data_IF_149651080389
#
_entry.id   IF_149651080389
#
_cell.length_a   1.000
_cell.length_b   1.000
_cell.length_c   1.000
_cell.angle_alpha   90.00
_cell.angle_beta   90.00
_cell.angle_gamma   90.00
#
_symmetry.space_group_name_H-M   'P 1'
#
loop_
_entity.id
_entity.type
_entity.pdbx_description
1 polymer ?
#
# COMPACT_ATOMS: atom_id res chain seq x y z
N UNK A 1 0.27 -24.37 14.56
CA UNK A 1 0.97 -23.12 14.30
C UNK A 1 0.26 -21.75 14.21
N UNK A 2 0.57 -21.04 14.95
CA UNK A 2 -0.29 -19.60 14.74
C UNK A 2 0.83 -19.12 14.25
N UNK A 3 0.51 -18.24 12.72
CA UNK A 3 1.09 -17.72 11.93
C UNK A 3 0.99 -16.58 11.91
N UNK A 4 2.34 -15.95 12.46
CA UNK A 4 2.79 -14.75 13.01
C UNK A 4 2.07 -14.02 12.21
N UNK A 5 0.91 -13.31 12.71
CA UNK A 5 0.89 -12.27 11.67
C UNK A 5 1.49 -10.65 11.64
N UNK A 6 2.06 -10.68 10.04
CA UNK A 6 3.09 -9.34 10.12
C UNK A 6 1.89 -8.14 10.37
N UNK A 7 2.39 -7.36 11.15
CA UNK A 7 1.30 -5.90 10.91
C UNK A 7 2.58 -5.36 11.20
N UNK A 8 2.62 -3.84 10.28
CA UNK A 8 3.65 -2.40 10.04
C UNK A 8 2.30 -1.14 10.11
N UNK A 9 2.84 -0.69 10.92
CA UNK A 9 2.34 0.78 11.54
C UNK A 9 3.48 1.74 10.33
N UNK A 10 2.66 2.59 10.05
CA UNK A 10 3.67 3.59 9.04
C UNK A 10 2.76 4.79 9.02
N UNK A 11 3.76 5.88 8.19
CA UNK A 11 2.74 7.17 8.02
C UNK A 11 3.22 7.77 6.54
N UNK A 12 2.15 8.27 6.06
CA UNK A 12 2.45 8.56 4.76
C UNK A 12 1.89 10.01 4.58
N UNK A 13 2.77 11.13 3.36
CA UNK A 13 2.38 12.29 3.18
C UNK A 13 1.97 12.18 2.16
N UNK A 14 1.41 13.30 1.32
CA UNK A 14 1.22 13.25 -0.24
C UNK A 14 2.33 13.46 -1.07
N UNK A 15 1.64 12.63 -2.12
CA UNK A 15 3.22 11.87 -2.70
C UNK A 15 3.62 10.44 -2.51
N UNK A 16 3.69 10.39 -1.27
CA UNK A 16 3.96 8.94 -0.98
C UNK A 16 3.41 7.47 -1.24
N UNK A 17 4.12 6.58 -1.84
CA UNK A 17 4.09 5.11 -2.13
C UNK A 17 3.35 4.66 -0.70
N UNK A 18 2.10 4.32 -1.07
CA UNK A 18 1.49 3.44 -0.04
C UNK A 18 1.82 1.91 -0.11
N UNK A 19 2.07 1.00 -1.47
CA UNK A 19 2.02 -0.29 -1.70
C UNK A 19 2.45 -0.07 -3.15
N UNK A 20 3.43 -1.36 -3.74
CA UNK A 20 4.02 -1.37 -5.04
C UNK A 20 3.80 -3.03 -5.83
N UNK A 21 3.44 -2.86 -6.81
CA UNK A 21 3.40 -4.23 -7.41
C UNK A 21 4.58 -5.19 -7.25
N UNK A 22 4.73 -6.23 -6.94
CA UNK A 22 6.18 -7.35 -6.66
C UNK A 22 5.84 -8.66 -7.90
N UNK A 23 5.30 -7.65 -8.73
CA UNK A 23 5.84 -9.13 -9.98
C UNK A 23 6.37 -8.23 -11.53
N UNK A 24 7.21 -8.53 -11.43
CA UNK A 24 8.06 -8.05 -12.17
C UNK A 24 7.76 -7.20 -13.69
N UNK A 25 6.80 -8.03 -14.39
CA UNK A 25 6.47 -7.58 -15.76
C UNK A 25 5.31 -6.50 -15.27
N UNK A 26 5.05 -5.97 -14.03
CA UNK A 26 4.37 -4.80 -13.94
C UNK A 26 4.41 -3.48 -12.56
N UNK A 27 4.99 -2.86 -13.48
CA UNK A 27 5.42 -1.90 -12.32
C UNK A 27 3.89 -0.83 -12.27
N UNK A 28 3.72 -1.54 -10.73
CA UNK A 28 2.37 -0.74 -10.46
C UNK A 28 2.52 -0.04 -8.89
N UNK A 29 1.93 1.15 -8.44
CA UNK A 29 1.70 1.93 -7.20
C UNK A 29 0.62 2.54 -6.71
N UNK A 30 0.21 2.39 -5.85
CA UNK A 30 -0.92 3.31 -5.16
C UNK A 30 0.00 4.57 -4.29
N UNK A 31 -0.14 5.45 -4.67
CA UNK A 31 0.39 6.75 -3.95
C UNK A 31 -0.65 7.34 -3.78
N UNK A 32 -0.98 7.88 -2.55
CA UNK A 32 -1.36 9.03 -1.72
C UNK A 32 -1.63 10.47 -2.38
N UNK A 33 -2.45 10.95 -2.29
CA UNK A 33 -2.80 11.97 -2.73
C UNK A 33 -3.68 13.14 -2.06
N UNK A 34 -4.15 12.54 -1.26
CA UNK A 34 -4.26 13.28 -0.05
C UNK A 34 -5.96 12.85 0.34
N UNK A 35 -6.64 13.42 1.35
CA UNK A 35 -7.78 12.81 2.24
C UNK A 35 -8.84 14.10 2.04
N UNK A 36 -9.89 14.11 2.13
CA UNK A 36 -11.06 14.93 2.44
C UNK A 36 -11.77 14.75 3.14
N UNK A 37 -12.47 14.86 4.47
CA UNK A 37 -13.25 15.23 5.77
C UNK A 37 -14.41 15.10 4.89
N UNK A 38 -15.73 14.72 5.56
CA UNK A 38 -16.90 14.90 5.10
C UNK A 38 -17.51 15.79 6.07
N UNK A 39 -18.02 17.18 5.94
CA UNK A 39 -18.50 17.98 6.59
C UNK A 39 -19.50 17.53 7.86
N UNK A 40 -20.03 16.15 8.13
CA UNK A 40 -20.80 15.88 8.74
C UNK A 40 -21.09 14.57 9.21
N UNK A 41 -20.13 13.92 8.58
CA UNK A 41 -19.48 12.37 8.94
C UNK A 41 -17.94 12.31 9.63
N UNK A 42 -17.31 11.25 10.59
CA UNK A 42 -16.32 10.34 10.86
C UNK A 42 -15.61 9.93 9.44
N UNK A 43 -16.05 10.27 8.46
CA UNK A 43 -15.69 9.87 6.96
C UNK A 43 -14.65 10.55 6.37
N UNK A 44 -13.80 9.93 5.80
CA UNK A 44 -12.89 10.46 4.88
C UNK A 44 -13.08 10.09 3.65
N UNK A 45 -13.15 10.97 2.37
CA UNK A 45 -12.64 10.44 1.08
C UNK A 45 -11.47 10.41 1.33
N UNK A 46 -10.30 9.27 0.45
CA UNK A 46 -8.97 9.23 0.97
C UNK A 46 -8.79 9.20 -0.56
N UNK A 47 -7.85 10.08 -1.21
CA UNK A 47 -7.35 9.89 -3.17
C UNK A 47 -6.19 9.45 -3.12
N UNK A 48 -6.43 8.57 -4.72
CA UNK A 48 -4.65 7.73 -5.08
C UNK A 48 -4.67 7.76 -6.39
N UNK A 49 -3.66 8.05 -6.31
CA UNK A 49 -2.86 7.69 -7.68
C UNK A 49 -2.44 5.97 -7.69
N UNK A 50 -2.92 5.84 -8.74
CA UNK A 50 -2.90 3.94 -8.80
C UNK A 50 -1.71 4.52 -10.80
N UNK A 51 -1.08 4.20 -10.17
CA UNK A 51 0.17 4.36 -11.50
C UNK A 51 0.18 2.76 -11.80
N UNK A 52 0.29 2.22 -13.26
CA UNK A 52 0.25 1.03 -13.73
C UNK A 52 0.83 0.60 -15.32
N UNK A 53 1.45 -0.22 -15.33
CA UNK A 53 1.96 -0.55 -17.36
C UNK A 53 0.81 -1.61 -17.56
N UNK A 54 0.19 -0.77 -18.65
CA UNK A 54 -0.86 -1.09 -19.39
C UNK A 54 -0.52 -2.79 -20.29
N UNK A 55 0.49 -2.77 -20.70
CA UNK A 55 1.40 -3.88 -21.39
C UNK A 55 3.05 -3.75 -21.19
N UNK A 56 3.49 -4.52 -20.67
CA UNK A 56 5.07 -4.76 -20.50
C UNK A 56 5.56 -5.07 -22.25
N UNK A 57 4.77 -5.67 -22.94
CA UNK A 57 5.44 -6.02 -23.58
C UNK A 57 5.26 -4.99 -25.34
N UNK A 58 4.04 -4.21 -24.97
CA UNK A 58 3.70 -2.94 -26.24
C UNK A 58 4.08 -1.53 -25.65
N UNK A 59 4.52 -1.12 -24.26
CA UNK A 59 4.83 0.16 -24.02
C UNK A 59 5.17 -0.08 -22.60
N UNK A 60 6.63 1.14 -22.77
CA UNK A 60 7.41 1.05 -21.54
C UNK A 60 6.52 2.57 -20.66
N UNK A 61 5.45 3.21 -21.02
CA UNK A 61 4.83 4.19 -20.84
C UNK A 61 3.92 3.93 -19.64
N UNK A 62 4.10 4.15 -18.48
CA UNK A 62 3.41 4.33 -17.05
C UNK A 62 2.41 5.10 -17.25
N UNK A 63 1.09 4.87 -17.01
CA UNK A 63 -0.24 5.29 -16.66
C UNK A 63 -0.88 5.80 -15.42
N UNK A 64 -1.19 6.79 -15.07
CA UNK A 64 -1.59 7.03 -13.64
C UNK A 64 -3.49 7.58 -13.68
N UNK A 65 -4.09 6.63 -12.96
CA UNK A 65 -5.57 6.62 -12.45
C UNK A 65 -5.67 7.26 -11.42
N UNK A 66 -6.37 8.65 -11.16
CA UNK A 66 -6.95 9.05 -9.84
C UNK A 66 -8.24 8.15 -9.44
N UNK A 67 -7.83 7.37 -7.91
CA UNK A 67 -9.07 6.51 -7.42
C UNK A 67 -9.27 7.15 -6.29
N UNK A 68 -10.39 7.10 -6.07
CA UNK A 68 -10.73 7.33 -3.98
C UNK A 68 -11.54 6.16 -3.33
N UNK A 69 -11.44 6.49 -2.67
CA UNK A 69 -12.49 5.34 -1.64
C UNK A 69 -12.75 6.26 -0.60
N UNK A 70 -14.10 5.94 0.17
CA UNK A 70 -14.40 6.60 1.13
C UNK A 70 -14.39 5.48 2.78
N UNK A 71 -13.52 5.88 3.81
CA UNK A 71 -13.63 4.68 4.75
C UNK A 71 -13.54 6.03 6.12
N UNK A 72 -13.85 5.06 7.19
CA UNK A 72 -13.78 5.56 8.45
C UNK A 72 -12.19 4.85 9.17
N UNK A 73 -11.70 6.03 9.88
CA UNK A 73 -10.62 5.15 10.25
C UNK A 73 -10.97 3.55 11.52
N UNK A 74 -9.71 3.00 11.41
CA UNK A 74 -9.73 1.45 11.57
C UNK A 74 -11.05 0.80 10.80
N UNK A 75 -11.14 0.93 9.89
CA UNK A 75 -11.43 0.26 8.43
C UNK A 75 -10.88 -0.73 7.96
N UNK A 76 -10.83 -1.84 7.91
CA UNK A 76 -9.89 -2.48 7.04
C UNK A 76 -10.48 -2.91 5.18
N UNK A 77 -9.06 -2.26 4.62
CA UNK A 77 -9.42 -1.54 3.20
C UNK A 77 -8.63 -3.11 2.30
N UNK A 78 -8.81 -3.26 1.47
CA UNK A 78 -8.41 -4.57 0.67
C UNK A 78 -8.24 -3.61 -1.16
N UNK A 79 -6.65 -4.07 -0.87
CA UNK A 79 -6.46 -3.75 -2.12
C UNK A 79 -6.28 -5.17 -3.37
N UNK A 80 -6.79 -5.14 -4.24
CA UNK A 80 -6.77 -6.42 -4.60
C UNK A 80 -5.38 -7.31 -4.78
N UNK A 81 -5.10 -8.88 -5.55
CA UNK A 81 -4.15 -9.58 -5.10
C UNK A 81 -3.04 -9.28 -5.87
N UNK A 82 -2.36 -8.09 -6.04
CA UNK A 82 -0.90 -7.69 -6.55
C UNK A 82 0.27 -6.91 -6.13
N UNK A 83 -0.20 -6.29 -4.63
CA UNK A 83 0.24 -5.46 -4.14
C UNK A 83 1.28 -5.98 -2.60
N UNK A 84 2.38 -5.15 -2.65
CA UNK A 84 3.09 -5.12 -1.88
C UNK A 84 4.06 -4.50 -0.97
N UNK A 85 4.98 -4.28 0.10
CA UNK A 85 5.42 -3.01 0.28
C UNK A 85 7.36 -3.53 -0.03
N UNK A 86 7.91 -2.36 -0.49
CA UNK A 86 8.90 -2.25 -0.63
C UNK A 86 9.74 -1.95 0.76
N UNK A 87 10.47 -2.63 2.02
CA UNK A 87 10.94 -2.66 2.70
C UNK A 87 12.59 -3.02 2.34
N UNK A 88 13.56 -2.78 2.41
CA UNK A 88 15.01 -3.50 3.08
C UNK A 88 14.98 -3.15 4.78
N UNK A 89 14.29 -4.16 5.32
CA UNK A 89 14.11 -3.39 6.78
C UNK A 89 15.62 -4.85 7.05
N UNK A 90 16.24 -4.11 7.67
CA UNK A 90 17.64 -4.39 8.24
C UNK A 90 17.15 -5.92 9.58
N UNK A 91 16.17 -6.40 9.38
CA UNK A 91 16.17 -7.49 10.26
C UNK A 91 17.39 -8.27 10.16
N UNK A 92 18.14 -8.80 11.14
CA UNK A 92 18.96 -9.75 10.94
C UNK A 92 18.45 -11.38 10.50
N UNK A 93 18.88 -11.29 9.18
CA UNK A 93 17.92 -12.58 8.74
C UNK A 93 18.80 -13.61 9.27
N UNK A 94 18.93 -14.87 9.13
CA UNK A 94 19.58 -16.42 8.98
C UNK A 94 20.20 -16.21 7.48
N UNK A 95 21.37 -16.88 6.97
CA UNK A 95 21.65 -17.18 5.90
C UNK A 95 20.76 -17.66 4.85
N UNK A 96 19.61 -18.35 5.38
CA UNK A 96 18.91 -19.39 4.83
C UNK A 96 17.39 -18.36 4.48
N UNK A 97 17.32 -17.31 4.92
CA UNK A 97 16.07 -16.46 4.82
C UNK A 97 16.76 -14.91 4.03
N UNK A 98 17.83 -15.13 3.89
CA UNK A 98 18.48 -13.98 2.40
C UNK A 98 18.01 -14.33 1.45
N UNK A 99 17.42 -15.52 0.76
CA UNK A 99 16.66 -15.99 -0.56
C UNK A 99 15.55 -14.96 -0.51
N UNK A 100 15.14 -14.96 1.04
CA UNK A 100 12.92 -14.61 0.81
C UNK A 100 13.18 -13.30 1.26
N UNK A 101 14.65 -12.72 1.23
CA UNK A 101 14.64 -10.91 1.40
C UNK A 101 14.26 -10.32 0.27
N UNK A 102 14.25 -11.47 -1.03
CA UNK A 102 13.77 -10.47 -2.10
C UNK A 102 12.51 -10.80 -2.75
N UNK A 103 11.57 -10.77 -1.63
CA UNK A 103 10.07 -11.24 -2.25
C UNK A 103 9.19 -10.31 -1.16
N UNK A 104 8.82 -9.13 -1.10
CA UNK A 104 7.93 -8.35 -0.76
C UNK A 104 6.52 -9.13 -0.31
N UNK A 105 6.11 -8.86 0.97
CA UNK A 105 5.43 -9.70 1.39
C UNK A 105 3.84 -8.75 0.92
N UNK A 106 3.10 -10.31 0.32
CA UNK A 106 1.76 -10.31 0.01
C UNK A 106 0.48 -9.26 1.20
N UNK A 107 0.25 -8.27 0.68
CA UNK A 107 -0.41 -7.56 1.58
C UNK A 107 -1.94 -8.03 1.50
N UNK A 108 -2.68 -8.49 2.76
CA UNK A 108 -4.02 -8.59 2.94
C UNK A 108 -4.86 -7.82 3.25
N UNK A 109 -4.60 -6.16 3.50
CA UNK A 109 -5.43 -5.43 4.10
C UNK A 109 -4.30 -4.39 4.59
N UNK A 110 -5.19 -3.03 4.34
CA UNK A 110 -4.27 -1.58 5.29
C UNK A 110 -5.71 -1.12 5.77
N UNK A 111 -5.39 -0.62 7.51
CA UNK A 111 -6.02 -0.38 7.95
C UNK A 111 -5.91 1.31 8.60
N UNK A 112 -6.51 2.19 8.00
CA UNK A 112 -5.88 3.63 8.78
C UNK A 112 -6.51 3.85 9.77
N UNK A 113 -5.22 4.15 10.87
CA UNK A 113 -5.44 4.86 12.17
C UNK A 113 -5.65 6.12 12.73
N UNK A 114 -4.81 6.96 11.20
CA UNK A 114 -5.38 8.39 11.52
C UNK A 114 -5.01 8.94 10.18
N UNK A 115 -6.61 9.71 10.01
CA UNK A 115 -6.14 10.42 8.25
C UNK A 115 -6.71 12.09 8.63
N UNK A 116 -5.75 12.62 8.08
CA UNK A 116 -5.62 14.04 8.24
C UNK A 116 -5.64 14.27 6.36
N UNK A 117 -5.67 15.54 6.27
CA UNK A 117 -5.51 16.51 4.61
C UNK A 117 -4.47 15.80 3.90
N UNK A 118 -3.24 15.79 4.39
CA UNK A 118 -2.44 15.71 3.61
C UNK A 118 -0.73 14.64 4.57
N UNK A 119 -1.93 13.58 5.28
CA UNK A 119 -0.87 12.90 6.32
C UNK A 119 -1.91 11.40 6.23
N UNK A 120 -1.55 10.29 6.38
CA UNK A 120 -1.84 9.15 6.65
C UNK A 120 -1.19 8.68 8.08
N UNK A 121 -1.44 7.99 8.97
CA UNK A 121 -1.28 6.94 9.88
C UNK A 121 -1.68 5.43 9.31
N UNK A 122 -0.92 4.50 9.19
CA UNK A 122 -1.77 2.91 8.58
C UNK A 122 -0.81 1.72 9.13
N UNK A 123 -1.93 0.82 9.02
CA UNK A 123 -1.07 -0.58 9.32
C UNK A 123 -1.60 -1.12 7.96
N UNK A 124 0.00 -2.05 8.07
CA UNK A 124 -0.50 -2.97 6.79
C UNK A 124 -0.10 -4.29 7.59
N UNK A 125 -1.28 -5.30 6.88
CA UNK A 125 -1.69 -6.53 7.38
C UNK A 125 -1.24 -7.54 6.32
N UNK A 126 -0.15 -8.37 6.20
CA UNK A 126 -0.03 -9.63 5.25
C UNK A 126 0.12 -10.81 5.96
N UNK A 127 -0.08 -11.66 4.49
CA UNK A 127 -0.50 -13.06 4.62
C UNK A 127 1.17 -13.70 5.62
#
# INVERSE_FOLDING_TARGET
>A
MKQRQHIWVKEAFIGHELLHANNKPLNNSIVFAGAEQKEHAEEYKIHFILNYTANPAIAAVGYGVNIFITTVPGTPIRFENHFGITEDASAQYRPEEYVAYKQFYRVKHIRFLSIETDHLQYEIHCL
#
